data_IF_473629454720
#
_entry.id   IF_473629454720
#
_cell.length_a   1.000
_cell.length_b   1.000
_cell.length_c   1.000
_cell.angle_alpha   90.00
_cell.angle_beta   90.00
_cell.angle_gamma   90.00
#
_symmetry.space_group_name_H-M   'P 1'
#
loop_
_entity.id
_entity.type
_entity.pdbx_description
1 polymer ?
#
# COMPACT_ATOMS: atom_id res chain seq x y z
N UNK A 1 25.34 41.94 -19.27
CA UNK A 1 24.78 42.09 -18.08
C UNK A 1 24.04 40.94 -18.43
N UNK A 2 24.44 40.39 -16.96
CA UNK A 2 23.99 38.53 -16.71
C UNK A 2 22.60 38.65 -16.33
N UNK A 3 21.77 37.91 -16.50
CA UNK A 3 20.75 37.64 -15.05
C UNK A 3 21.11 36.17 -15.15
N UNK A 4 21.25 36.54 -13.69
CA UNK A 4 21.49 34.88 -13.27
C UNK A 4 20.01 34.75 -12.77
N UNK A 5 19.15 33.58 -13.61
CA UNK A 5 18.37 33.07 -13.47
C UNK A 5 18.14 32.23 -12.17
N UNK A 6 18.20 32.31 -10.52
CA UNK A 6 18.02 31.78 -9.82
C UNK A 6 16.58 31.43 -9.29
N UNK A 7 15.85 30.29 -9.89
CA UNK A 7 14.32 30.06 -9.94
C UNK A 7 14.78 28.74 -9.79
N UNK A 8 14.93 27.97 -8.47
CA UNK A 8 14.29 26.49 -7.99
C UNK A 8 13.30 26.61 -8.19
N UNK A 9 12.65 25.96 -9.43
CA UNK A 9 11.45 25.67 -9.32
C UNK A 9 10.54 24.77 -8.32
N UNK A 10 9.07 25.17 -7.97
CA UNK A 10 8.88 24.47 -6.99
C UNK A 10 9.02 22.97 -7.13
N UNK A 11 9.75 22.07 -6.29
CA UNK A 11 9.53 20.98 -6.68
C UNK A 11 7.65 19.92 -6.56
N UNK A 12 7.38 19.44 -7.33
CA UNK A 12 6.10 18.98 -7.24
C UNK A 12 6.79 17.41 -6.76
N UNK A 13 6.38 17.97 -5.34
CA UNK A 13 6.63 16.11 -4.27
C UNK A 13 5.26 15.55 -4.71
N UNK A 14 4.54 15.83 -5.31
CA UNK A 14 3.60 14.60 -6.35
C UNK A 14 2.46 14.70 -4.93
N UNK A 15 2.08 15.82 -3.97
CA UNK A 15 1.47 15.55 -2.69
C UNK A 15 -0.08 16.39 -3.15
N UNK A 16 -0.74 16.21 -2.62
CA UNK A 16 -2.52 17.12 -2.71
C UNK A 16 -3.31 16.11 -3.23
N UNK A 17 -4.52 16.53 -3.66
CA UNK A 17 -5.78 15.75 -4.46
C UNK A 17 -5.68 15.78 -5.88
N UNK A 18 -5.70 14.90 -6.23
CA UNK A 18 -5.28 13.87 -7.44
C UNK A 18 -6.90 13.10 -8.15
N UNK A 19 -7.05 13.28 -9.31
CA UNK A 19 -8.35 12.87 -9.89
C UNK A 19 -7.95 11.29 -10.00
N UNK A 20 -8.96 10.09 -9.45
CA UNK A 20 -8.49 8.91 -9.76
C UNK A 20 -7.85 8.88 -11.35
N UNK A 21 -6.87 7.62 -11.37
CA UNK A 21 -6.76 7.33 -12.46
C UNK A 21 -7.72 6.07 -13.22
N UNK A 22 -7.52 6.05 -15.02
CA UNK A 22 -8.57 5.02 -15.48
C UNK A 22 -8.51 4.36 -15.16
N UNK A 23 -7.44 3.61 -14.49
CA UNK A 23 -7.24 2.11 -14.11
C UNK A 23 -8.14 2.34 -12.70
N UNK A 24 -7.94 3.22 -12.01
CA UNK A 24 -8.80 3.38 -10.82
C UNK A 24 -10.13 3.74 -10.75
N UNK A 25 -10.90 3.95 -11.64
CA UNK A 25 -11.78 4.13 -12.15
C UNK A 25 -12.35 3.14 -12.56
N UNK A 26 -11.69 2.01 -13.42
CA UNK A 26 -12.30 0.77 -13.72
C UNK A 26 -12.28 0.15 -12.63
N UNK A 27 -11.37 0.21 -11.77
CA UNK A 27 -11.56 -0.79 -10.94
C UNK A 27 -13.04 -0.52 -9.63
N UNK A 28 -12.95 0.62 -9.97
CA UNK A 28 -14.49 1.07 -9.29
C UNK A 28 -15.76 0.89 -9.70
N UNK A 29 -15.59 0.67 -11.16
CA UNK A 29 -16.68 0.14 -11.74
C UNK A 29 -17.12 -1.38 -11.69
N UNK A 30 -15.82 -2.30 -11.70
CA UNK A 30 -15.80 -3.97 -11.53
C UNK A 30 -16.70 -4.32 -10.21
N UNK A 31 -16.62 -3.33 -9.58
CA UNK A 31 -18.19 -4.16 -8.21
C UNK A 31 -16.95 -5.10 -7.49
N UNK A 32 -17.31 -4.96 -6.17
CA UNK A 32 -16.19 -6.02 -5.63
C UNK A 32 -15.69 -5.48 -4.44
N UNK A 33 -14.87 -6.32 -3.28
CA UNK A 33 -14.07 -6.12 -2.37
C UNK A 33 -12.39 -5.91 -3.29
N UNK A 34 -11.96 -4.66 -3.57
CA UNK A 34 -11.10 -4.11 -3.77
C UNK A 34 -10.45 -3.66 -3.02
N UNK A 35 -10.86 -3.78 -1.71
CA UNK A 35 -9.95 -3.79 -0.79
C UNK A 35 -8.76 -4.75 -0.63
N UNK A 36 -9.26 -6.26 -0.95
CA UNK A 36 -7.85 -7.27 -0.92
C UNK A 36 -7.59 -7.19 -2.22
N UNK A 37 -7.46 -6.10 -3.29
CA UNK A 37 -6.33 -6.48 -4.31
C UNK A 37 -4.63 -5.17 -4.25
N UNK A 38 -4.22 -6.16 -3.64
CA UNK A 38 -2.81 -6.08 -2.92
C UNK A 38 -1.85 -7.00 -3.97
N UNK A 39 -0.74 -6.56 -3.85
CA UNK A 39 0.12 -7.52 -3.84
C UNK A 39 1.32 -7.64 -2.94
N UNK A 40 2.26 -8.97 -2.90
CA UNK A 40 2.65 -9.43 -1.83
C UNK A 40 3.91 -10.04 -2.42
N UNK A 41 5.05 -9.53 -1.23
CA UNK A 41 6.40 -10.09 -1.65
C UNK A 41 7.01 -10.41 -0.75
N UNK A 42 7.37 -11.58 -0.41
CA UNK A 42 8.53 -12.29 0.61
C UNK A 42 10.05 -11.99 0.90
N UNK A 43 10.58 -11.32 1.85
CA UNK A 43 12.34 -10.51 1.17
C UNK A 43 12.98 -11.53 2.22
N UNK A 44 13.57 -11.71 2.21
CA UNK A 44 14.87 -12.30 3.33
C UNK A 44 15.88 -11.31 3.93
N UNK A 45 15.81 -10.66 5.20
CA UNK A 45 16.38 -9.51 5.43
C UNK A 45 17.99 -10.42 5.79
N UNK A 46 18.81 -9.08 5.95
CA UNK A 46 20.32 -9.59 6.17
C UNK A 46 20.54 -9.92 7.40
N UNK A 47 21.48 -11.12 7.71
CA UNK A 47 21.35 -11.31 8.87
C UNK A 47 21.99 -10.21 10.10
N UNK A 48 21.42 -10.20 11.21
CA UNK A 48 21.56 -8.70 12.01
C UNK A 48 20.45 -8.02 12.08
N UNK A 49 19.25 -8.00 11.01
CA UNK A 49 18.97 -6.60 10.49
C UNK A 49 17.66 -6.87 11.85
N UNK A 50 17.44 -5.80 12.24
CA UNK A 50 16.49 -5.36 13.28
C UNK A 50 15.39 -4.67 12.86
N UNK A 51 14.11 -5.04 14.37
CA UNK A 51 12.71 -4.09 13.55
C UNK A 51 13.05 -2.77 13.41
N UNK A 52 13.76 -2.04 14.08
CA UNK A 52 14.28 -0.44 13.85
C UNK A 52 14.71 -0.12 12.57
N UNK A 53 15.77 -1.11 12.20
CA UNK A 53 16.75 -1.11 11.11
C UNK A 53 15.07 -1.11 9.73
N UNK A 54 14.45 -1.88 10.03
CA UNK A 54 13.11 -1.87 9.09
C UNK A 54 12.36 -0.84 8.86
N UNK A 55 12.06 -0.06 10.14
CA UNK A 55 11.49 0.77 10.17
C UNK A 55 11.67 2.05 9.74
N UNK A 56 13.18 2.05 10.01
CA UNK A 56 13.88 3.42 9.07
C UNK A 56 13.49 3.46 7.47
N UNK A 57 13.91 1.94 7.12
CA UNK A 57 14.13 1.73 5.76
C UNK A 57 12.18 2.54 5.23
N UNK A 58 11.53 1.35 5.96
CA UNK A 58 10.00 1.38 5.57
C UNK A 58 9.89 3.09 5.78
N UNK A 59 10.16 3.99 6.46
CA UNK A 59 10.12 5.26 6.69
C UNK A 59 10.45 6.33 5.57
N UNK A 60 11.60 5.72 5.11
CA UNK A 60 12.74 6.12 4.01
C UNK A 60 11.79 5.90 3.20
N UNK A 61 11.11 4.90 2.51
CA UNK A 61 10.27 3.82 1.59
C UNK A 61 8.99 5.21 0.83
N UNK A 62 8.39 5.15 2.04
CA UNK A 62 7.06 6.06 2.33
C UNK A 62 7.51 7.28 2.24
N UNK A 63 8.44 7.94 2.28
CA UNK A 63 8.19 9.46 2.49
C UNK A 63 8.99 9.94 1.03
N UNK A 64 9.50 8.81 0.25
CA UNK A 64 10.55 9.11 -0.80
C UNK A 64 8.97 8.75 -1.93
N UNK A 65 8.37 8.17 -1.74
CA UNK A 65 7.34 7.68 -2.82
C UNK A 65 5.65 7.95 -1.98
N UNK A 66 5.41 9.14 -2.92
CA UNK A 66 3.95 9.86 -2.51
C UNK A 66 3.08 9.14 -2.44
N UNK A 67 2.61 7.97 -3.68
CA UNK A 67 1.73 6.99 -3.80
C UNK A 67 1.51 5.91 -2.92
N UNK A 68 2.52 5.87 -2.28
CA UNK A 68 2.73 4.93 -0.93
C UNK A 68 1.79 4.70 -0.06
N UNK A 69 1.73 6.61 0.40
CA UNK A 69 0.89 7.50 1.57
C UNK A 69 -0.23 7.79 0.87
N UNK A 70 -1.03 7.63 -0.46
CA UNK A 70 -2.32 7.67 -1.02
C UNK A 70 -3.20 7.37 -0.19
N UNK A 71 -4.42 7.86 -0.03
CA UNK A 71 -5.73 7.43 0.24
C UNK A 71 -6.83 8.01 -0.53
N UNK A 72 -7.42 6.98 -1.06
CA UNK A 72 -8.59 7.47 -2.03
C UNK A 72 -9.75 7.28 -1.27
N UNK A 73 -10.74 8.56 -1.26
CA UNK A 73 -12.04 8.24 -1.13
C UNK A 73 -13.27 8.87 -1.67
N UNK A 74 -14.35 8.58 -1.46
CA UNK A 74 -15.15 8.58 -2.00
C UNK A 74 -16.14 10.78 -2.29
N UNK A 75 -16.13 10.60 -3.04
CA UNK A 75 -15.92 12.45 -3.78
C UNK A 75 -17.83 12.86 -3.41
N UNK A 76 -18.18 12.35 -2.96
CA UNK A 76 -19.53 12.44 -2.73
C UNK A 76 -20.27 12.72 -3.90
N UNK A 77 -19.87 12.82 -4.79
CA UNK A 77 -20.58 12.75 -6.78
C UNK A 77 -20.59 11.14 -7.21
N UNK A 78 -20.09 10.07 -5.87
CA UNK A 78 -20.08 8.67 -7.23
C UNK A 78 -18.55 8.44 -7.56
N UNK A 79 -17.37 9.32 -7.33
CA UNK A 79 -15.93 8.93 -8.23
C UNK A 79 -15.02 8.96 -6.41
N UNK A 80 -13.80 8.66 -6.95
CA UNK A 80 -12.52 8.60 -5.84
C UNK A 80 -11.80 9.58 -6.42
N UNK A 81 -11.52 9.96 -4.95
CA UNK A 81 -10.82 11.41 -4.52
C UNK A 81 -9.22 10.74 -4.71
N UNK A 82 -8.76 10.73 -4.58
CA UNK A 82 -7.15 10.56 -4.41
C UNK A 82 -6.29 11.66 -3.84
N UNK A 83 -6.24 11.54 -2.47
CA UNK A 83 -5.59 12.78 -1.91
C UNK A 83 -3.92 11.85 -1.07
N UNK A 84 -3.12 13.17 -1.81
CA UNK A 84 -1.89 12.55 -0.83
C UNK A 84 -1.29 13.15 -0.06
N UNK A 85 -1.25 12.84 1.32
CA UNK A 85 -0.39 13.80 2.23
C UNK A 85 1.05 14.44 1.83
N UNK A 86 1.47 15.15 3.09
CA UNK A 86 3.08 15.40 3.22
C UNK A 86 4.09 14.04 3.49
N UNK A 87 4.99 14.29 3.58
CA UNK A 87 6.00 13.31 3.87
C UNK A 87 5.92 13.27 5.54
N UNK A 88 6.27 12.46 6.06
CA UNK A 88 6.03 12.12 7.63
C UNK A 88 4.63 12.17 8.04
N UNK A 89 3.81 11.93 7.38
CA UNK A 89 2.42 12.27 7.56
C UNK A 89 2.21 10.21 7.91
N UNK A 90 2.46 9.42 7.76
CA UNK A 90 2.22 8.05 7.74
C UNK A 90 4.06 7.94 8.72
N UNK A 91 3.52 7.46 10.43
CA UNK A 91 4.42 6.66 10.82
C UNK A 91 4.75 4.96 10.02
N UNK A 92 5.98 4.82 9.89
CA UNK A 92 6.39 3.27 9.50
C UNK A 92 6.18 2.15 10.34
N UNK A 93 6.16 2.50 11.73
CA UNK A 93 5.88 1.79 13.06
C UNK A 93 4.29 1.25 12.64
N UNK A 94 3.38 1.88 12.54
CA UNK A 94 2.03 1.60 12.58
C UNK A 94 1.33 0.95 10.83
N UNK A 95 2.23 0.55 10.36
CA UNK A 95 2.25 -0.28 9.43
C UNK A 95 3.31 -1.56 9.42
N UNK A 96 4.08 -1.78 10.62
CA UNK A 96 4.75 -3.00 10.63
C UNK A 96 4.20 -3.74 11.95
N UNK A 97 4.48 -4.79 11.46
CA UNK A 97 3.44 -6.27 12.42
C UNK A 97 4.85 -6.96 12.50
N UNK A 98 5.33 -7.40 13.74
CA UNK A 98 6.79 -8.31 13.96
C UNK A 98 5.99 -9.45 14.72
N UNK A 99 5.86 -10.55 14.22
CA UNK A 99 5.72 -11.81 14.90
C UNK A 99 6.80 -13.15 14.99
N UNK A 100 7.33 -13.74 15.60
CA UNK A 100 8.08 -14.31 15.62
C UNK A 100 8.35 -15.66 15.20
N UNK A 101 7.00 -16.52 14.42
CA UNK A 101 7.15 -17.14 13.47
C UNK A 101 5.85 -16.84 12.32
N UNK A 102 6.32 -16.95 11.44
CA UNK A 102 5.13 -16.78 9.91
C UNK A 102 4.40 -17.47 9.83
N UNK A 103 2.97 -17.94 10.08
CA UNK A 103 2.27 -18.87 10.03
C UNK A 103 0.99 -17.95 9.06
N UNK A 104 0.09 -18.89 8.26
CA UNK A 104 -0.97 -19.06 7.76
C UNK A 104 -2.01 -17.92 8.44
N UNK A 105 -2.13 -17.82 9.87
CA UNK A 105 -2.93 -16.64 10.52
C UNK A 105 -2.33 -15.46 10.55
N UNK A 106 -1.33 -15.33 11.29
CA UNK A 106 -0.43 -14.36 11.04
C UNK A 106 -0.41 -13.13 9.75
N UNK A 107 -0.27 -14.15 8.52
CA UNK A 107 -0.25 -13.56 6.98
C UNK A 107 -2.04 -12.91 6.86
N UNK A 108 -2.85 -13.80 7.16
CA UNK A 108 -4.05 -13.37 6.60
C UNK A 108 -4.44 -12.20 7.78
N UNK A 109 -4.02 -12.09 8.89
CA UNK A 109 -3.79 -11.42 9.72
C UNK A 109 -3.34 -9.97 9.24
N UNK A 110 -2.35 -9.75 8.85
CA UNK A 110 -1.39 -8.72 8.08
C UNK A 110 -2.35 -8.30 6.81
N UNK A 111 -2.64 -9.20 6.49
CA UNK A 111 -3.28 -8.82 4.71
C UNK A 111 -4.53 -7.91 5.04
N UNK A 112 -5.39 -8.77 5.98
CA UNK A 112 -6.47 -8.10 6.38
C UNK A 112 -6.60 -6.28 6.82
N UNK A 113 -5.22 -6.10 7.54
CA UNK A 113 -4.87 -5.06 7.67
C UNK A 113 -4.67 -3.98 6.68
N UNK A 114 -4.15 -4.26 5.26
CA UNK A 114 -4.26 -3.72 4.14
C UNK A 114 -5.64 -3.54 4.06
N UNK A 115 -5.85 -4.19 3.92
CA UNK A 115 -7.47 -3.84 3.65
C UNK A 115 -8.43 -2.70 4.85
N UNK A 116 -7.85 -1.48 4.07
CA UNK A 116 -8.50 -0.51 4.87
C UNK A 116 -9.89 -0.23 4.88
N UNK A 117 -10.84 -0.38 5.59
CA UNK A 117 -12.49 -0.27 4.97
C UNK A 117 -12.74 1.11 5.04
N UNK A 118 -13.17 1.29 4.03
CA UNK A 118 -13.80 3.10 3.42
C UNK A 118 -14.65 3.12 4.12
N UNK A 119 -14.85 4.95 4.52
CA UNK A 119 -15.43 5.44 5.54
C UNK A 119 -16.76 4.66 4.95
N UNK A 120 -17.55 3.83 6.39
CA UNK A 120 -18.91 4.15 6.09
C UNK A 120 -19.73 3.10 5.34
N UNK A 121 -20.40 1.58 5.06
CA UNK A 121 -21.54 1.78 4.20
C UNK A 121 -21.75 0.44 3.87
N UNK A 122 -20.71 -1.22 3.31
CA UNK A 122 -20.55 -2.14 3.17
C UNK A 122 -20.07 -3.29 3.35
N UNK A 123 -21.18 -4.08 4.15
CA UNK A 123 -20.49 -5.49 4.59
C UNK A 123 -19.93 -6.51 3.50
N UNK A 124 -19.07 -6.70 3.52
CA UNK A 124 -18.28 -7.57 2.65
C UNK A 124 -18.59 -9.49 3.55
N UNK A 125 -19.76 -9.61 2.74
CA UNK A 125 -19.56 -11.31 3.25
C UNK A 125 -18.94 -11.69 1.95
N UNK A 126 -18.03 -12.62 1.66
CA UNK A 126 -17.29 -13.67 1.21
C UNK A 126 -15.78 -13.61 1.37
N UNK A 127 -16.07 -14.65 1.69
CA UNK A 127 -14.79 -15.89 1.84
C UNK A 127 -14.26 -16.12 0.70
N UNK A 128 -13.48 -16.32 0.36
CA UNK A 128 -13.07 -16.83 -0.68
C UNK A 128 -10.82 -17.66 -0.26
N UNK A 129 -10.81 -18.23 -0.17
CA UNK A 129 -9.96 -19.38 0.10
C UNK A 129 -10.04 -20.28 -0.82
N UNK A 130 -9.09 -19.50 -1.69
CA UNK A 130 -8.47 -20.54 -2.51
C UNK A 130 -6.89 -20.57 -2.24
N UNK A 131 -6.55 -21.62 -1.57
CA UNK A 131 -4.84 -22.32 -1.02
C UNK A 131 -4.19 -22.70 -2.09
N UNK A 132 -3.27 -21.76 -2.27
CA UNK A 132 -1.78 -22.55 -3.02
C UNK A 132 -1.69 -23.48 -2.72
N UNK A 133 -1.70 -24.78 -3.57
CA UNK A 133 -1.05 -25.66 -3.53
C UNK A 133 0.61 -25.74 -4.04
N UNK A 134 1.24 -25.99 -3.10
CA UNK A 134 2.82 -26.01 -3.74
C UNK A 134 2.65 -27.91 -4.10
N UNK A 135 3.08 -27.89 -5.52
CA UNK A 135 3.69 -29.01 -6.18
C UNK A 135 4.85 -29.51 -6.12
N UNK A 136 4.73 -30.28 -4.35
CA UNK A 136 6.28 -30.94 -4.04
C UNK A 136 6.55 -32.10 -4.90
N UNK A 137 6.24 -32.44 -6.33
CA UNK A 137 6.70 -34.13 -6.74
C UNK A 137 8.33 -33.72 -6.80
N UNK A 138 8.96 -34.40 -6.71
CA UNK A 138 10.39 -34.95 -7.14
C UNK A 138 10.65 -35.48 -7.99
N UNK A 139 11.05 -35.77 -9.10
CA UNK A 139 11.22 -36.48 -10.43
C UNK A 139 9.78 -36.56 -11.39
N UNK A 140 10.35 -35.46 -12.65
CA UNK A 140 9.95 -35.91 -14.01
C UNK A 140 11.02 -36.53 -14.88
N UNK A 141 10.28 -37.20 -15.58
CA UNK A 141 11.04 -38.64 -16.24
C UNK A 141 10.80 -38.16 -17.91
#
# INVERSE_FOLDING_TARGET
MAKAVDAASPSDDGVGQLPATPIMRWLQSIGGAVEQFNQTVLLQAPAGATEADVAVLLQALLDRHAMLRARVDDDGAGSWLVTVPDAGSVDARTCLSTVETLTDEALITARSRLSRPRGDGQRAVGDLHQPVGVDDSPFGG
#
